data_IF_003750573178
#
_entry.id   IF_003750573178
#
_cell.length_a   1.000
_cell.length_b   1.000
_cell.length_c   1.000
_cell.angle_alpha   90.00
_cell.angle_beta   90.00
_cell.angle_gamma   90.00
#
_symmetry.space_group_name_H-M   'P 1'
#
loop_
_entity.id
_entity.type
_entity.pdbx_description
1 polymer ?
#
# COMPACT_ATOMS: atom_id res chain seq x y z
N UNK A 1 3.97 15.19 22.88
CA UNK A 1 4.84 13.90 22.37
C UNK A 1 4.82 14.26 20.23
N UNK A 2 5.93 13.87 20.18
CA UNK A 2 6.41 14.45 18.81
C UNK A 2 5.08 13.42 18.14
N UNK A 3 4.80 14.05 16.76
CA UNK A 3 3.55 13.76 15.72
C UNK A 3 4.41 12.82 15.15
N UNK A 4 3.61 11.56 15.29
CA UNK A 4 3.76 10.54 14.70
C UNK A 4 3.10 10.42 13.72
N UNK A 5 3.42 10.14 11.90
CA UNK A 5 2.22 10.20 11.46
C UNK A 5 1.78 8.74 11.53
N UNK A 6 0.56 8.78 11.00
CA UNK A 6 -0.29 7.05 10.35
C UNK A 6 -0.05 6.45 8.84
N UNK A 7 0.47 5.30 9.31
CA UNK A 7 -0.08 4.53 7.45
C UNK A 7 -0.62 3.83 7.48
N UNK A 8 -1.49 3.87 6.30
CA UNK A 8 -2.30 2.58 6.48
C UNK A 8 -1.55 1.93 5.15
N UNK A 9 -1.69 0.37 5.25
CA UNK A 9 -1.65 -0.57 4.18
C UNK A 9 -1.99 -1.33 4.22
N UNK A 10 -2.31 -1.41 2.36
CA UNK A 10 -3.05 -2.35 1.55
C UNK A 10 -2.32 -3.19 0.57
N UNK A 11 -2.97 -4.31 -0.03
CA UNK A 11 -2.23 -4.88 -1.55
C UNK A 11 -3.23 -5.36 -2.09
N UNK A 12 -3.33 -6.08 -3.15
CA UNK A 12 -4.13 -7.13 -3.94
C UNK A 12 -3.79 -8.84 -3.93
N UNK A 13 -2.58 -8.35 -2.86
CA UNK A 13 -1.83 -10.23 -3.33
C UNK A 13 -2.71 -10.30 -1.83
N UNK A 14 -3.05 -10.42 -0.82
CA UNK A 14 -3.47 -10.31 0.82
C UNK A 14 -3.13 -9.91 1.71
N UNK A 15 -3.30 -10.01 2.90
CA UNK A 15 -2.71 -9.85 4.33
C UNK A 15 -1.54 -10.93 4.41
N UNK A 16 -1.66 -11.66 3.68
CA UNK A 16 0.05 -12.63 4.23
C UNK A 16 0.89 -12.62 2.67
N UNK A 17 0.59 -11.97 1.85
CA UNK A 17 1.47 -11.80 0.85
C UNK A 17 2.99 -11.50 1.44
N UNK A 18 4.15 -11.87 0.54
CA UNK A 18 5.57 -11.48 1.20
C UNK A 18 5.82 -10.13 1.26
N UNK A 19 5.09 -9.29 -0.44
CA UNK A 19 5.70 -7.94 -0.45
C UNK A 19 4.71 -7.08 0.38
N UNK A 20 3.35 -7.14 1.01
CA UNK A 20 2.94 -6.66 1.88
C UNK A 20 4.00 -6.67 3.51
N UNK A 21 3.87 -7.64 3.79
CA UNK A 21 4.35 -8.37 4.68
C UNK A 21 5.47 -7.79 5.30
N UNK A 22 7.26 -7.35 3.77
CA UNK A 22 7.91 -6.82 4.07
C UNK A 22 7.25 -5.34 4.34
N UNK A 23 6.92 -4.43 3.67
CA UNK A 23 6.74 -3.36 3.72
C UNK A 23 6.35 -2.87 4.94
N UNK A 24 5.23 -3.52 5.52
CA UNK A 24 4.50 -3.28 7.00
C UNK A 24 5.77 -3.66 8.13
N UNK A 25 6.56 -4.87 7.79
CA UNK A 25 7.97 -4.68 8.84
C UNK A 25 9.10 -3.46 8.59
N UNK A 26 9.08 -3.24 7.29
CA UNK A 26 9.91 -1.74 7.06
C UNK A 26 9.53 -0.83 7.88
N UNK A 27 8.13 -0.45 7.77
CA UNK A 27 7.72 0.39 8.14
C UNK A 27 7.55 0.29 9.79
N UNK A 28 7.28 -0.63 10.15
CA UNK A 28 7.67 -0.98 11.78
C UNK A 28 8.83 -0.87 12.52
N UNK A 29 9.87 -0.95 12.13
CA UNK A 29 11.53 -1.36 12.65
C UNK A 29 11.73 0.19 12.45
N UNK A 30 11.20 0.89 11.69
CA UNK A 30 11.74 2.78 11.78
C UNK A 30 11.02 3.11 13.27
N UNK A 31 10.22 2.73 13.63
CA UNK A 31 9.60 3.34 14.81
C UNK A 31 9.00 4.64 14.37
N UNK A 32 9.02 4.94 13.12
CA UNK A 32 8.79 6.70 13.15
C UNK A 32 7.19 6.88 12.54
N UNK A 33 6.79 5.87 12.46
CA UNK A 33 5.25 5.52 12.16
C UNK A 33 4.07 4.87 13.01
N UNK A 34 2.98 5.23 12.52
CA UNK A 34 1.55 4.49 13.68
C UNK A 34 1.45 3.97 12.15
N UNK A 35 1.02 2.27 12.24
CA UNK A 35 1.11 1.24 11.31
C UNK A 35 -0.12 0.32 11.24
N UNK A 36 -1.22 0.73 10.28
CA UNK A 36 -2.37 0.46 10.11
C UNK A 36 -2.26 -0.69 9.16
N UNK A 37 -3.06 -1.60 9.04
CA UNK A 37 -3.31 -2.74 7.90
C UNK A 37 -4.36 -2.78 7.73
N UNK A 38 -5.40 -3.06 6.06
CA UNK A 38 -5.82 -3.22 5.98
C UNK A 38 -6.53 -4.10 4.10
N UNK A 39 -6.38 -5.24 4.32
CA UNK A 39 -6.24 -5.82 3.16
C UNK A 39 -6.70 -7.27 3.03
N UNK A 40 -6.85 -7.47 1.92
CA UNK A 40 -7.97 -8.73 1.56
C UNK A 40 -7.31 -9.99 2.08
N UNK A 41 -8.76 -10.54 3.00
CA UNK A 41 -8.11 -12.28 3.73
C UNK A 41 -7.25 -13.49 2.60
N UNK A 42 -7.46 -13.30 0.66
CA UNK A 42 -7.00 -13.98 -0.03
C UNK A 42 -6.21 -13.08 -1.27
N UNK A 43 -5.43 -13.71 -2.28
CA UNK A 43 -4.70 -13.05 -3.19
C UNK A 43 -6.31 -13.05 -4.17
N UNK A 44 -6.14 -10.90 -5.07
CA UNK A 44 -7.59 -10.45 -5.43
C UNK A 44 -6.59 -10.03 -6.73
N UNK A 45 -4.98 -10.74 -6.95
CA UNK A 45 -4.54 -9.74 -7.93
C UNK A 45 -5.24 -10.12 -9.85
N UNK A 46 -6.42 -10.64 -9.18
CA UNK A 46 -6.84 -10.74 -11.23
C UNK A 46 -8.56 -10.12 -10.74
N UNK A 47 -8.96 -9.46 -9.63
CA UNK A 47 -10.24 -8.48 -10.22
C UNK A 47 -10.09 -7.28 -9.84
N UNK A 48 -10.01 -7.31 -10.97
CA UNK A 48 -10.36 -5.78 -11.45
C UNK A 48 -11.60 -4.96 -10.95
N UNK A 49 -11.62 -3.64 -10.41
CA UNK A 49 -12.82 -2.87 -9.96
C UNK A 49 -13.98 -3.78 -10.06
N UNK A 50 -14.00 -4.96 -8.73
CA UNK A 50 -14.98 -5.73 -8.03
C UNK A 50 -15.68 -4.61 -7.52
N UNK A 51 -16.68 -3.99 -6.98
CA UNK A 51 -16.89 -3.58 -5.53
C UNK A 51 -18.01 -4.65 -4.82
N UNK A 52 -17.82 -5.43 -4.10
CA UNK A 52 -19.14 -6.54 -3.61
C UNK A 52 -20.28 -5.84 -3.47
N UNK A 53 -21.06 -5.31 -3.72
CA UNK A 53 -22.56 -4.80 -3.57
C UNK A 53 -23.26 -5.48 -2.92
N UNK A 54 -22.97 -7.17 -3.02
CA UNK A 54 -24.28 -8.23 -2.72
C UNK A 54 -24.04 -8.86 -1.31
N UNK A 55 -22.87 -8.77 -0.81
CA UNK A 55 -22.80 -9.69 0.52
C UNK A 55 -22.05 -8.72 1.60
N UNK A 56 -22.51 -9.29 2.82
CA UNK A 56 -21.48 -8.39 3.51
C UNK A 56 -20.00 -8.56 4.04
N UNK A 57 -18.86 -7.64 4.17
CA UNK A 57 -18.00 -8.18 4.07
C UNK A 57 -17.44 -8.28 5.44
N UNK A 58 -16.90 -9.31 5.59
CA UNK A 58 -16.64 -10.08 6.64
C UNK A 58 -15.06 -9.48 7.16
N UNK A 59 -14.90 -8.74 8.32
CA UNK A 59 -13.61 -8.69 8.27
C UNK A 59 -13.09 -9.10 10.16
N UNK A 60 -11.73 -9.32 10.15
CA UNK A 60 -11.10 -10.21 10.90
C UNK A 60 -9.97 -9.60 11.47
N UNK A 61 -9.80 -9.43 12.53
CA UNK A 61 -8.52 -9.08 13.19
C UNK A 61 -7.38 -10.17 13.07
N UNK A 62 -6.33 -9.54 12.57
CA UNK A 62 -4.91 -10.36 12.34
C UNK A 62 -3.84 -10.18 13.05
N UNK A 63 -3.04 -10.47 13.86
CA UNK A 63 -1.31 -10.26 14.54
C UNK A 63 -0.61 -9.82 12.98
N UNK A 64 -0.43 -9.09 13.25
CA UNK A 64 1.03 -8.26 12.86
C UNK A 64 1.43 -7.20 13.44
N UNK A 65 2.89 -7.91 13.91
CA UNK A 65 3.63 -7.35 15.11
C UNK A 65 3.78 -5.80 14.61
N UNK A 66 3.76 -4.84 15.82
CA UNK A 66 3.77 -2.94 15.49
C UNK A 66 2.63 -2.85 14.93
N UNK A 67 1.75 -3.31 14.75
CA UNK A 67 0.33 -2.74 13.55
C UNK A 67 -0.49 -3.34 14.77
N UNK A 68 -1.69 -2.14 14.43
CA UNK A 68 -3.67 -2.77 14.09
C UNK A 68 -3.56 -3.15 12.74
N UNK A 69 -4.20 -4.70 12.61
CA UNK A 69 -4.64 -5.26 11.43
C UNK A 69 -5.62 -5.97 11.15
N UNK A 70 -6.40 -5.94 10.00
CA UNK A 70 -7.66 -6.25 9.40
C UNK A 70 -7.41 -6.59 8.00
N UNK A 71 -7.85 -8.49 8.15
CA UNK A 71 -8.43 -9.19 6.57
C UNK A 71 -9.82 -8.66 6.50
N UNK A 72 -10.15 -8.46 5.39
CA UNK A 72 -11.12 -8.24 5.06
C UNK A 72 -11.56 -9.27 3.16
N UNK A 73 -12.87 -9.88 3.63
CA UNK A 73 -13.07 -10.63 2.62
C UNK A 73 -13.51 -9.84 1.42
N UNK A 74 -12.91 -8.72 1.39
CA UNK A 74 -13.37 -7.70 -0.01
C UNK A 74 -12.35 -7.59 -0.83
N UNK A 75 -12.47 -6.20 -1.70
CA UNK A 75 -11.36 -6.00 -3.14
C UNK A 75 -10.76 -5.09 -1.90
N UNK A 76 -9.31 -4.89 -2.80
CA UNK A 76 -8.61 -3.57 -2.14
C UNK A 76 -9.01 -2.37 -2.16
N UNK A 77 -9.99 -1.89 -3.00
CA UNK A 77 -10.86 -0.70 -3.02
C UNK A 77 -11.93 -0.98 -1.38
N UNK A 78 -12.40 -2.00 -1.04
CA UNK A 78 -13.52 -2.38 0.01
C UNK A 78 -12.84 -2.47 1.12
N UNK A 79 -11.48 -2.76 1.03
CA UNK A 79 -10.36 -2.58 2.27
C UNK A 79 -9.61 -0.93 2.45
N UNK A 80 -9.52 -0.50 1.47
CA UNK A 80 -9.18 1.06 1.94
C UNK A 80 -10.51 2.01 2.24
N UNK A 81 -11.35 1.55 1.71
CA UNK A 81 -12.88 2.40 1.57
C UNK A 81 -13.12 2.27 3.49
N UNK A 82 -12.95 0.95 4.09
CA UNK A 82 -13.25 0.29 5.08
C UNK A 82 -12.26 0.89 5.90
N UNK A 83 -11.21 1.21 6.35
CA UNK A 83 -10.41 1.22 6.71
C UNK A 83 -10.08 3.16 6.99
N UNK A 84 -10.52 3.88 6.14
CA UNK A 84 -10.46 5.63 5.96
C UNK A 84 -12.05 5.63 6.34
N UNK A 85 -12.51 4.80 6.97
CA UNK A 85 -14.21 4.63 7.33
C UNK A 85 -14.30 5.39 8.76
N UNK A 86 -12.93 4.88 9.78
CA UNK A 86 -12.82 4.86 10.85
C UNK A 86 -13.62 3.91 11.86
N UNK A 87 -14.52 2.86 10.87
CA UNK A 87 -14.86 2.14 11.49
C UNK A 87 -13.70 0.70 12.33
N UNK A 88 -12.41 0.55 11.39
CA UNK A 88 -12.01 -0.21 12.10
C UNK A 88 -10.63 0.44 12.74
N UNK A 89 -10.54 1.76 12.89
CA UNK A 89 -9.18 2.20 13.06
C UNK A 89 -9.81 3.81 13.72
N UNK A 90 -9.16 4.32 15.13
CA UNK A 90 -9.09 5.61 15.24
C UNK A 90 -9.18 6.46 14.59
N UNK A 91 -8.22 6.95 13.92
CA UNK A 91 -8.10 7.60 13.20
C UNK A 91 -8.09 7.53 11.50
N UNK A 92 -8.09 8.54 10.72
CA UNK A 92 -7.66 8.75 9.38
C UNK A 92 -6.17 8.41 8.75
N UNK A 93 -5.90 7.66 7.96
CA UNK A 93 -4.24 7.96 7.71
C UNK A 93 -3.70 9.08 7.38
N UNK A 94 -2.32 9.31 7.40
CA UNK A 94 -1.65 10.50 7.01
C UNK A 94 -1.56 10.15 5.37
N UNK A 95 -1.34 8.49 5.00
CA UNK A 95 -1.14 8.47 4.00
C UNK A 95 -1.10 6.84 3.63
N UNK A 96 -1.71 6.74 2.56
CA UNK A 96 -2.15 4.99 2.34
C UNK A 96 -0.88 4.65 1.19
N UNK A 97 -0.72 3.32 1.55
CA UNK A 97 0.31 2.76 0.59
C UNK A 97 -0.10 1.16 0.10
N UNK A 98 -0.26 1.14 -1.07
CA UNK A 98 -0.91 -0.21 -1.69
C UNK A 98 0.58 -1.02 -2.62
N UNK A 99 1.04 -2.24 -1.92
CA UNK A 99 1.87 -3.06 -2.01
C UNK A 99 2.62 -3.70 -1.20
N UNK A 100 3.74 -4.40 -1.12
CA UNK A 100 4.41 -4.44 -2.80
C UNK A 100 4.16 -5.35 -3.86
N UNK A 101 3.20 -4.88 -4.29
CA UNK A 101 2.82 -5.97 -5.30
C UNK A 101 3.86 -6.77 -5.75
N UNK A 102 3.64 -7.86 -6.46
CA UNK A 102 4.72 -8.82 -7.46
C UNK A 102 4.45 -8.87 -8.47
N UNK A 103 5.37 -7.95 -9.65
CA UNK A 103 4.92 -8.18 -10.48
C UNK A 103 4.95 -6.42 -11.33
N UNK A 104 5.61 -6.33 -12.21
CA UNK A 104 5.29 -4.78 -13.50
C UNK A 104 3.96 -4.30 -12.95
N UNK A 105 3.69 -3.18 -12.55
CA UNK A 105 2.30 -2.30 -12.77
C UNK A 105 2.69 -1.65 -14.52
N UNK A 106 3.62 -1.94 -15.15
CA UNK A 106 3.92 -0.59 -16.31
C UNK A 106 2.85 -1.15 -17.45
N UNK A 107 2.26 0.55 -18.05
CA UNK A 107 1.70 0.57 -19.42
C UNK A 107 0.20 0.57 -19.09
N UNK A 108 -0.58 0.18 -20.10
CA UNK A 108 -2.26 0.35 -20.11
C UNK A 108 -2.90 -0.78 -18.76
N UNK A 109 -1.80 -1.59 -18.21
CA UNK A 109 -1.70 -2.59 -16.77
C UNK A 109 -2.29 -1.60 -16.00
N UNK A 110 -2.04 -0.17 -15.83
CA UNK A 110 -2.23 0.51 -14.45
C UNK A 110 -4.00 0.82 -14.57
N UNK A 111 -4.45 0.86 -15.45
CA UNK A 111 -5.86 1.14 -14.86
C UNK A 111 -7.03 -0.14 -14.81
N UNK A 112 -6.19 -1.41 -14.89
CA UNK A 112 -7.07 -2.56 -14.44
C UNK A 112 -6.36 -3.26 -13.03
N UNK A 113 -5.18 -2.41 -12.31
CA UNK A 113 -4.38 -3.03 -11.34
C UNK A 113 -4.93 -2.52 -10.19
N UNK A 114 -5.05 -4.28 -9.70
CA UNK A 114 -5.80 -3.72 -7.85
C UNK A 114 -4.72 -3.05 -6.85
N UNK A 115 -3.30 -2.97 -7.24
CA UNK A 115 -2.77 -2.12 -6.40
C UNK A 115 -2.98 -0.79 -6.54
N UNK A 116 -3.65 -0.67 -7.73
CA UNK A 116 -3.95 0.61 -8.03
C UNK A 116 -5.53 1.35 -7.57
N UNK A 117 -6.30 0.07 -7.57
CA UNK A 117 -7.47 0.21 -6.93
C UNK A 117 -7.42 0.38 -5.54
N UNK A 118 -6.61 -0.22 -4.70
CA UNK A 118 -6.38 0.41 -3.23
C UNK A 118 -6.24 2.00 -2.87
N UNK A 119 -5.01 1.93 -3.93
CA UNK A 119 -4.50 3.91 -3.82
C UNK A 119 -5.51 4.73 -4.05
N UNK A 120 -6.48 4.36 -5.21
CA UNK A 120 -7.20 5.25 -5.93
C UNK A 120 -8.42 5.46 -4.89
N UNK A 121 -8.64 4.13 -4.15
CA UNK A 121 -9.95 4.65 -3.59
C UNK A 121 -9.64 5.82 -1.85
N UNK A 122 -8.42 5.58 -1.67
CA UNK A 122 -7.85 6.37 -0.97
C UNK A 122 -8.00 7.81 -1.44
N UNK A 123 -7.31 7.95 -2.47
CA UNK A 123 -7.66 9.16 -3.35
C UNK A 123 -8.82 9.76 -3.34
N UNK A 124 -9.80 9.38 -3.72
CA UNK A 124 -11.04 9.36 -3.66
C UNK A 124 -11.73 10.17 -2.53
N UNK A 125 -11.21 9.16 -1.44
CA UNK A 125 -11.57 9.69 -0.03
C UNK A 125 -10.75 10.98 0.13
N UNK A 126 -10.18 11.46 -0.59
CA UNK A 126 -8.68 12.96 -0.12
C UNK A 126 -7.53 12.78 0.70
N UNK A 127 -7.50 11.10 0.99
CA UNK A 127 -5.90 10.65 1.42
C UNK A 127 -5.15 10.20 0.61
N UNK A 128 -3.77 11.08 0.44
CA UNK A 128 -2.73 11.02 0.01
C UNK A 128 -2.08 9.51 -0.13
N UNK A 129 -2.07 9.26 -1.14
CA UNK A 129 -1.83 7.86 -1.42
C UNK A 129 -0.50 7.22 -2.99
N UNK A 130 -0.07 5.98 -2.16
CA UNK A 130 1.26 5.54 -2.91
C UNK A 130 0.93 4.25 -3.28
N UNK A 131 1.00 4.05 -4.97
CA UNK A 131 1.20 2.26 -5.23
C UNK A 131 2.37 1.89 -5.15
N UNK A 132 3.13 0.86 -4.77
CA UNK A 132 4.14 0.55 -5.13
C UNK A 132 4.66 -1.05 -5.32
N UNK A 133 5.11 -1.28 -6.95
CA UNK A 133 5.53 -2.37 -7.50
C UNK A 133 6.65 -2.53 -7.64
N UNK A 134 7.37 -4.37 -7.84
CA UNK A 134 8.78 -4.48 -7.93
C UNK A 134 8.34 -5.67 -8.88
N UNK A 135 9.43 -5.22 -10.06
CA UNK A 135 9.12 -6.36 -11.12
C UNK A 135 9.97 -7.45 -10.93
N UNK A 136 9.82 -8.25 -9.90
CA UNK A 136 9.92 -9.31 -9.78
C UNK A 136 9.75 -10.37 -11.17
N UNK A 137 11.05 -11.25 -11.31
CA UNK A 137 11.09 -12.29 -12.08
C UNK A 137 11.75 -13.33 -11.97
N UNK A 138 10.88 -14.50 -11.86
CA UNK A 138 11.13 -15.71 -12.07
C UNK A 138 12.56 -16.52 -12.24
N UNK A 139 13.13 -16.85 -11.33
CA UNK A 139 14.45 -17.61 -11.02
C UNK A 139 15.91 -16.44 -10.98
N UNK A 140 15.36 -15.46 -10.74
CA UNK A 140 16.43 -14.04 -10.70
C UNK A 140 15.78 -13.23 -9.09
N UNK A 141 14.14 -13.09 -9.12
CA UNK A 141 14.09 -12.39 -7.76
C UNK A 141 14.09 -13.13 -6.58
N UNK A 142 14.33 -12.70 -5.27
CA UNK A 142 13.85 -13.89 -4.06
C UNK A 142 12.85 -13.17 -3.22
N UNK A 143 12.11 -13.12 -2.43
CA UNK A 143 11.23 -12.28 -1.18
C UNK A 143 12.18 -11.64 -0.43
N UNK A 144 13.46 -11.87 -0.51
CA UNK A 144 13.98 -10.55 0.38
C UNK A 144 14.07 -9.07 -0.31
N UNK A 145 13.98 -9.64 -1.50
CA UNK A 145 13.99 -8.45 -2.34
C UNK A 145 12.60 -6.89 -2.04
N UNK A 146 11.64 -7.68 -1.38
CA UNK A 146 10.73 -6.92 -1.43
C UNK A 146 11.53 -6.43 -0.04
N UNK A 147 11.95 -6.87 0.85
CA UNK A 147 12.32 -5.90 1.84
C UNK A 147 13.40 -4.58 1.79
N UNK A 148 14.61 -4.95 0.20
CA UNK A 148 15.00 -4.14 -0.18
C UNK A 148 14.13 -3.00 -0.79
N UNK A 149 13.07 -3.71 -1.54
CA UNK A 149 12.10 -2.79 -2.20
C UNK A 149 11.67 -1.66 -1.21
N UNK A 150 10.84 -2.08 0.00
CA UNK A 150 10.80 -1.54 0.89
C UNK A 150 11.08 -0.17 1.67
N UNK A 151 12.26 -0.97 1.75
CA UNK A 151 13.70 0.38 2.23
C UNK A 151 13.98 1.61 1.01
N UNK A 152 13.75 1.24 0.14
CA UNK A 152 14.59 2.17 -1.13
C UNK A 152 13.16 3.30 -1.49
N UNK A 153 11.94 2.37 -1.05
CA UNK A 153 10.62 3.75 -0.61
C UNK A 153 10.33 4.58 1.04
N UNK A 154 11.56 4.07 2.03
CA UNK A 154 11.42 5.02 2.89
C UNK A 154 11.72 6.56 2.54
N UNK A 155 12.52 6.59 1.95
CA UNK A 155 12.79 8.20 0.96
C UNK A 155 11.80 8.85 0.54
N UNK A 156 10.95 8.39 0.08
CA UNK A 156 9.91 8.83 -1.03
C UNK A 156 8.81 9.02 0.26
N UNK A 157 8.36 7.98 0.97
CA UNK A 157 7.23 8.23 1.81
C UNK A 157 8.00 9.44 2.97
N UNK A 158 8.79 9.50 3.26
CA UNK A 158 9.22 10.42 4.44
C UNK A 158 8.75 12.02 3.74
N UNK A 159 9.26 12.26 2.57
CA UNK A 159 9.45 13.09 1.64
C UNK A 159 7.63 13.91 1.33
N UNK A 160 7.25 12.71 1.10
CA UNK A 160 5.70 12.99 0.70
C UNK A 160 4.97 13.07 2.27
N UNK A 161 4.88 12.74 3.46
CA UNK A 161 4.68 12.73 5.01
C UNK A 161 4.77 14.06 4.77
N UNK A 162 6.20 14.58 4.60
CA UNK A 162 7.00 16.38 4.98
C UNK A 162 5.72 17.39 4.05
N UNK A 163 5.27 16.77 2.96
CA UNK A 163 4.78 17.31 1.96
C UNK A 163 2.78 17.59 2.18
N UNK A 164 2.66 16.66 2.97
CA UNK A 164 1.15 16.05 3.27
C UNK A 164 1.14 17.37 4.69
N UNK A 165 2.20 17.43 5.80
CA UNK A 165 2.14 17.93 6.60
C UNK A 165 2.19 19.42 6.93
N UNK A 166 2.98 19.90 5.22
CA UNK A 166 2.94 21.13 4.83
C UNK A 166 2.29 21.67 4.14
N UNK A 167 1.00 20.92 3.87
CA UNK A 167 -0.30 20.96 2.76
C UNK A 167 0.37 21.16 1.32
N UNK A 168 1.36 21.01 1.18
CA UNK A 168 2.18 21.23 -0.16
C UNK A 168 1.89 20.22 -1.08
N UNK A 169 1.88 18.87 -0.51
CA UNK A 169 1.55 17.89 -1.46
C UNK A 169 0.19 18.16 -2.59
N UNK A 170 0.90 17.70 -3.68
CA UNK A 170 -0.58 17.90 -5.03
C UNK A 170 -1.85 17.63 -4.94
N UNK A 171 -3.09 18.53 -4.73
CA UNK A 171 -3.76 17.81 -4.65
C UNK A 171 -4.69 17.01 -5.77
N UNK A 172 -5.14 16.09 -5.49
CA UNK A 172 -5.92 14.88 -6.25
C UNK A 172 -4.57 14.52 -7.31
N UNK A 173 -3.40 14.09 -6.72
CA UNK A 173 -2.43 13.19 -7.14
C UNK A 173 -2.46 11.95 -6.23
N UNK A 174 -1.86 10.57 -7.02
CA UNK A 174 -1.44 9.20 -6.52
C UNK A 174 -0.40 9.26 -7.00
N UNK A 175 0.51 8.61 -6.40
CA UNK A 175 1.82 8.46 -6.61
C UNK A 175 2.27 6.90 -6.77
N UNK A 176 2.67 6.50 -8.29
CA UNK A 176 3.15 5.22 -8.56
C UNK A 176 4.28 4.96 -8.75
N UNK A 177 4.98 4.10 -8.04
CA UNK A 177 6.58 3.53 -7.93
C UNK A 177 6.54 2.33 -8.33
N UNK A 178 7.60 2.07 -9.51
CA UNK A 178 7.53 1.16 -10.26
C UNK A 178 9.17 0.64 -10.04
N UNK A 179 9.38 -0.51 -8.89
CA UNK A 179 11.16 -0.72 -8.77
C UNK A 179 11.45 -1.71 -9.70
N UNK A 180 12.42 -1.86 -10.33
CA UNK A 180 13.29 -2.57 -11.75
C UNK A 180 14.00 -4.11 -10.36
N UNK A 181 13.79 -4.75 -11.26
CA UNK A 181 14.51 -6.42 -10.50
C UNK A 181 15.97 -6.12 -9.69
N UNK A 182 16.40 -5.11 -10.50
CA UNK A 182 17.52 -4.66 -9.66
C UNK A 182 17.52 -3.62 -9.01
N UNK A 183 17.03 -3.32 -7.50
CA UNK A 183 16.53 -2.48 -7.05
C UNK A 183 17.97 -2.15 -6.28
N UNK A 184 18.97 -2.34 -6.39
CA UNK A 184 20.48 -2.01 -5.93
C UNK A 184 21.35 -1.29 -6.65
N UNK A 185 21.07 -0.88 -8.03
CA UNK A 185 21.73 -0.14 -9.41
C UNK A 185 21.09 0.36 -9.74
N UNK A 186 19.74 0.45 -9.69
CA UNK A 186 18.98 1.46 -10.06
C UNK A 186 18.48 2.22 -9.73
N UNK A 187 18.65 3.68 -10.50
CA UNK A 187 17.40 4.75 -10.21
C UNK A 187 16.12 4.96 -10.05
N UNK A 188 14.85 4.96 -9.09
CA UNK A 188 14.29 4.63 -8.67
C UNK A 188 13.11 6.10 -9.51
N UNK A 189 11.95 5.22 -10.79
CA UNK A 189 11.48 6.68 -11.18
C UNK A 189 10.29 7.22 -10.75
N UNK A 190 9.87 8.48 -10.70
CA UNK A 190 8.96 8.82 -10.29
C UNK A 190 7.81 8.97 -11.45
N UNK A 191 6.45 9.08 -11.04
CA UNK A 191 5.54 9.12 -12.48
C UNK A 191 4.21 9.95 -11.73
N UNK A 192 4.32 11.02 -11.90
CA UNK A 192 2.83 11.74 -10.79
C UNK A 192 1.83 11.57 -12.29
N UNK A 193 0.13 10.93 -11.69
CA UNK A 193 -0.88 10.57 -12.11
C UNK A 193 -1.98 11.59 -11.85
#
# INVERSE_FOLDING_TARGET
MEYRPTIMVTNDDGIDAPGLRALVQVLVSTSRYIVQVCAPDSEKSAVSHSITWRHPLAVNKVEIEGTTAFAVSGTPADCSSIGLSKALFPSIPDLVISGINMGNNCGYHIVYSGTVGGAREAFFNGVPSISVSYDWVAGKSHNDDFTLSAKACLPIIDAILVEVKNHTFPKKSFLNIDLPTDVANHKVSRKYQ
#
